data_IF_641135801250
#
_entry.id   IF_641135801250
#
_cell.length_a   1.000
_cell.length_b   1.000
_cell.length_c   1.000
_cell.angle_alpha   90.00
_cell.angle_beta   90.00
_cell.angle_gamma   90.00
#
_symmetry.space_group_name_H-M   'P 1'
#
loop_
_entity.id
_entity.type
_entity.pdbx_description
1 polymer ?
#
# COMPACT_ATOMS: atom_id res chain seq x y z
N UNK A 1 9.70 9.09 12.73
CA UNK A 1 8.84 8.40 12.15
C UNK A 1 8.14 7.31 13.50
N UNK A 2 8.95 7.28 14.82
CA UNK A 2 8.19 6.39 15.55
C UNK A 2 6.78 7.29 16.32
N UNK A 3 6.98 8.65 16.02
CA UNK A 3 5.44 9.49 16.62
C UNK A 3 4.49 8.72 15.78
N UNK A 4 4.61 9.11 14.45
CA UNK A 4 3.77 8.71 13.60
C UNK A 4 3.28 7.32 13.56
N UNK A 5 3.77 6.34 14.00
CA UNK A 5 3.80 5.20 14.10
C UNK A 5 2.76 4.78 15.30
N UNK A 6 3.11 5.51 16.06
CA UNK A 6 2.03 5.17 17.55
C UNK A 6 0.98 6.21 17.17
N UNK A 7 0.55 7.07 16.60
CA UNK A 7 -0.36 8.08 16.34
C UNK A 7 -1.14 6.94 15.46
N UNK A 8 -0.44 6.18 14.33
CA UNK A 8 -1.14 5.39 13.38
C UNK A 8 -2.04 4.00 14.49
N UNK A 9 -1.47 3.58 15.38
CA UNK A 9 -1.97 2.58 15.90
C UNK A 9 -2.75 3.10 17.27
N UNK A 10 -2.56 4.56 17.55
CA UNK A 10 -3.82 5.08 18.52
C UNK A 10 -5.00 5.38 17.68
N UNK A 11 -5.19 5.65 16.20
CA UNK A 11 -5.82 6.38 15.76
C UNK A 11 -6.87 4.66 15.18
N UNK A 12 -6.02 3.98 15.15
CA UNK A 12 -6.72 2.57 14.56
C UNK A 12 -7.58 1.85 15.73
N UNK A 13 -6.39 2.04 17.03
CA UNK A 13 -7.35 1.35 18.05
C UNK A 13 -8.42 2.25 18.77
N UNK A 14 -8.77 3.19 18.23
CA UNK A 14 -10.02 4.13 17.71
C UNK A 14 -11.17 3.20 17.01
N UNK A 15 -10.93 3.36 15.54
CA UNK A 15 -11.69 2.90 14.38
C UNK A 15 -10.77 2.65 13.44
N UNK A 16 -11.08 0.81 13.25
CA UNK A 16 -10.51 0.20 12.10
C UNK A 16 -10.59 0.21 11.40
N UNK A 17 -12.21 1.14 10.90
CA UNK A 17 -12.20 1.51 9.35
C UNK A 17 -11.84 2.43 8.77
N UNK A 18 -10.49 3.40 9.75
CA UNK A 18 -9.97 4.09 8.75
C UNK A 18 -8.84 3.88 8.19
N UNK A 19 -8.39 2.50 8.49
CA UNK A 19 -7.60 1.85 7.41
C UNK A 19 -7.88 1.82 5.92
N UNK A 20 -9.43 1.91 5.75
CA UNK A 20 -10.56 0.97 4.74
C UNK A 20 -10.60 2.73 4.16
N UNK A 21 -10.77 3.70 4.48
CA UNK A 21 -10.86 4.80 4.06
C UNK A 21 -10.21 5.11 2.36
N UNK A 22 -10.91 5.64 1.53
CA UNK A 22 -10.29 6.02 0.83
C UNK A 22 -10.61 7.45 0.17
N UNK A 23 -9.48 7.69 -0.61
CA UNK A 23 -9.35 9.58 -1.05
C UNK A 23 -10.19 9.73 -2.47
N UNK A 24 -10.33 10.89 -2.41
CA UNK A 24 -11.04 11.50 -3.79
C UNK A 24 -10.12 10.69 -5.00
N UNK A 25 -8.98 9.95 -5.46
CA UNK A 25 -8.56 9.38 -6.18
C UNK A 25 -8.80 7.67 -5.96
N UNK A 26 -9.53 6.98 -5.20
CA UNK A 26 -9.26 5.67 -4.46
C UNK A 26 -7.88 5.37 -3.70
N UNK A 27 -7.20 6.47 -3.64
CA UNK A 27 -5.83 6.09 -2.23
C UNK A 27 -6.01 6.10 -1.52
N UNK A 28 -5.99 4.48 -0.44
CA UNK A 28 -5.96 4.28 0.92
C UNK A 28 -4.61 4.68 1.64
N UNK A 29 -5.05 4.47 3.13
CA UNK A 29 -3.47 4.79 3.36
C UNK A 29 -2.32 3.57 3.34
N UNK A 30 -2.83 2.57 2.88
CA UNK A 30 -1.64 1.92 2.58
C UNK A 30 -0.77 2.12 1.22
N UNK A 31 -1.52 2.97 0.21
CA UNK A 31 -0.90 3.44 -0.77
C UNK A 31 0.23 4.44 -0.46
N UNK A 32 -0.13 5.45 0.94
CA UNK A 32 0.60 6.52 0.83
C UNK A 32 1.63 6.06 1.84
N UNK A 33 1.56 4.74 2.41
CA UNK A 33 2.84 4.22 3.41
C UNK A 33 3.88 3.89 2.53
N UNK A 34 3.32 3.28 1.02
CA UNK A 34 3.89 2.66 0.17
C UNK A 34 4.70 3.38 -0.67
N UNK A 35 4.30 4.67 -1.00
CA UNK A 35 4.45 5.70 -1.35
C UNK A 35 6.29 6.23 -0.98
N UNK A 36 5.55 6.63 0.44
CA UNK A 36 6.28 6.95 1.69
C UNK A 36 7.52 5.92 2.38
N UNK A 37 7.53 4.60 2.06
CA UNK A 37 8.20 3.77 2.58
C UNK A 37 7.96 3.87 4.04
N UNK A 38 7.35 3.55 4.25
CA UNK A 38 6.94 3.27 5.61
C UNK A 38 6.05 1.95 5.73
N UNK A 39 7.73 0.92 6.00
CA UNK A 39 7.57 -0.48 5.83
C UNK A 39 6.40 -0.60 7.64
N UNK A 40 6.80 -0.49 8.89
CA UNK A 40 5.91 -0.45 10.09
C UNK A 40 4.58 -0.38 10.21
N UNK A 41 4.12 0.90 9.20
CA UNK A 41 2.98 1.40 8.41
C UNK A 41 2.16 0.64 7.78
N UNK A 42 2.78 -0.52 6.99
CA UNK A 42 2.22 -1.12 5.78
C UNK A 42 1.54 -2.52 6.44
N UNK A 43 3.15 -2.87 7.52
CA UNK A 43 3.04 -4.12 8.38
C UNK A 43 0.98 -3.79 8.92
N UNK A 44 1.75 -2.97 9.63
CA UNK A 44 -0.20 -2.91 10.32
C UNK A 44 -1.05 -2.46 9.74
N UNK A 45 -0.94 -2.03 8.79
CA UNK A 45 -2.13 -1.74 8.09
C UNK A 45 -2.85 -2.86 7.54
N UNK A 46 -1.68 -3.90 6.61
CA UNK A 46 -1.91 -5.68 6.24
C UNK A 46 -3.02 -6.37 7.49
N UNK A 47 -2.15 -6.41 8.89
CA UNK A 47 -2.48 -7.13 9.76
C UNK A 47 -4.03 -6.17 10.04
N UNK A 48 -4.27 -4.96 10.01
CA UNK A 48 -5.75 -4.33 10.35
C UNK A 48 -6.27 -5.31 9.33
N UNK A 49 -6.75 -4.83 7.60
CA UNK A 49 -7.16 -5.74 6.77
C UNK A 49 -6.10 -5.84 6.04
N UNK A 50 -6.38 -7.31 5.36
CA UNK A 50 -5.37 -8.08 4.76
C UNK A 50 -6.36 -8.16 3.06
N UNK A 51 -7.87 -7.64 3.00
CA UNK A 51 -7.95 -7.53 1.50
C UNK A 51 -7.48 -6.06 1.15
N UNK A 52 -7.08 -5.05 2.31
CA UNK A 52 -6.42 -3.89 1.19
C UNK A 52 -5.71 -4.22 -0.10
N UNK A 53 -4.96 -5.37 0.35
CA UNK A 53 -3.75 -5.80 -0.92
C UNK A 53 -4.83 -5.87 -2.31
N UNK A 54 -5.68 -5.85 -2.02
CA UNK A 54 -6.32 -6.27 -3.49
C UNK A 54 -7.48 -4.53 -4.02
N UNK A 55 -7.03 -3.35 -3.35
CA UNK A 55 -7.40 -2.20 -3.63
C UNK A 55 -6.15 -1.02 -4.78
N UNK A 56 -7.02 -0.31 -5.47
CA UNK A 56 -6.17 0.55 -6.72
C UNK A 56 -6.77 1.75 -6.44
N UNK A 57 -5.95 2.74 -7.00
CA UNK A 57 -6.19 3.99 -7.46
C UNK A 57 -7.10 4.14 -8.36
N UNK A 58 -7.60 5.50 -9.25
CA UNK A 58 -8.23 5.58 -10.18
C UNK A 58 -7.68 5.17 -11.44
N UNK A 59 -6.46 5.10 -11.72
CA UNK A 59 -5.42 4.74 -12.95
C UNK A 59 -5.23 3.44 -12.54
N UNK A 60 -5.88 2.26 -11.77
CA UNK A 60 -5.41 1.14 -11.49
C UNK A 60 -4.02 0.68 -10.91
N UNK A 61 -3.68 1.80 -10.21
CA UNK A 61 -2.74 1.16 -9.41
C UNK A 61 -2.69 0.79 -8.19
N UNK A 62 -2.11 -0.49 -7.56
CA UNK A 62 -2.40 -0.64 -6.32
C UNK A 62 -1.04 -0.08 -5.71
N UNK A 63 -1.38 0.11 -4.49
CA UNK A 63 0.43 0.23 -3.26
C UNK A 63 1.12 -0.80 -3.77
N UNK A 64 1.73 -1.65 -4.13
CA UNK A 64 2.62 -2.42 -4.84
C UNK A 64 3.80 -1.37 -6.23
N UNK A 65 2.77 -1.27 -6.98
CA UNK A 65 2.98 -0.02 -8.10
C UNK A 65 3.56 0.96 -7.79
N UNK A 66 3.12 1.77 -6.61
CA UNK A 66 3.60 2.91 -5.85
C UNK A 66 5.20 2.72 -4.87
N UNK A 67 4.91 1.63 -4.53
CA UNK A 67 6.40 1.08 -3.63
C UNK A 67 7.56 0.84 -5.05
N UNK A 68 7.31 0.17 -5.89
CA UNK A 68 7.99 -0.21 -6.74
C UNK A 68 8.28 1.19 -7.75
N UNK A 69 7.86 1.40 -8.69
CA UNK A 69 8.19 2.87 -9.13
C UNK A 69 8.81 4.04 -8.14
N UNK A 70 8.12 3.75 -6.97
CA UNK A 70 9.45 4.58 -6.01
C UNK A 70 10.78 3.98 -4.92
N UNK A 71 11.16 2.89 -5.80
CA UNK A 71 12.18 2.32 -5.51
C UNK A 71 12.14 1.64 -3.91
N UNK A 72 10.58 1.41 -3.50
CA UNK A 72 10.87 0.83 -1.75
C UNK A 72 10.55 -0.62 -1.50
N UNK A 73 12.13 -0.82 -1.94
CA UNK A 73 12.76 -2.41 -1.47
C UNK A 73 12.00 -2.92 -0.49
N UNK A 74 12.46 -2.70 0.70
CA UNK A 74 11.48 -3.13 1.69
C UNK A 74 9.93 -3.31 2.00
N UNK A 75 9.16 -2.28 1.60
CA UNK A 75 8.04 -2.09 1.54
C UNK A 75 7.54 -3.02 0.37
N UNK A 76 8.47 -3.06 -0.89
CA UNK A 76 8.11 -4.19 -2.08
C UNK A 76 7.89 -5.80 -1.35
N UNK A 77 8.93 -5.96 -0.58
CA UNK A 77 9.08 -7.47 0.42
C UNK A 77 8.08 -7.77 0.67
N UNK A 78 7.74 -6.67 1.83
CA UNK A 78 6.82 -7.48 2.74
C UNK A 78 5.26 -7.02 2.42
N UNK A 79 5.17 -6.18 1.37
CA UNK A 79 3.88 -6.59 0.36
C UNK A 79 3.57 -7.60 -0.45
N UNK A 80 4.99 -8.15 -0.95
CA UNK A 80 4.64 -9.39 -1.44
C UNK A 80 4.56 -10.77 -1.16
N UNK A 81 5.06 -10.48 0.46
CA UNK A 81 4.94 -11.72 1.01
C UNK A 81 4.11 -11.39 2.09
N UNK A 82 3.50 -10.54 2.16
CA UNK A 82 1.68 -10.39 2.73
C UNK A 82 0.79 -11.35 1.58
N UNK A 83 1.10 -10.68 0.11
CA UNK A 83 -0.14 -10.98 -0.97
C UNK A 83 0.50 -11.04 -2.55
N UNK A 84 0.63 -11.70 -2.82
CA UNK A 84 1.33 -11.69 -4.07
C UNK A 84 0.31 -11.28 -5.20
N UNK A 85 -0.78 -11.78 -4.79
CA UNK A 85 -2.12 -11.61 -5.96
C UNK A 85 -1.95 -9.94 -5.92
N UNK A 86 -1.35 -9.06 -5.04
CA UNK A 86 -1.13 -7.56 -5.57
C UNK A 86 -0.05 -7.44 -6.80
N UNK A 87 0.90 -8.61 -7.24
CA UNK A 87 1.97 -8.66 -7.85
C UNK A 87 1.06 -8.51 -9.20
N UNK A 88 -0.34 -9.54 -9.20
CA UNK A 88 -0.38 -9.95 -10.54
C UNK A 88 -1.12 -8.92 -11.28
N UNK A 89 -1.55 -7.99 -10.42
CA UNK A 89 -2.91 -7.01 -10.98
C UNK A 89 -1.94 -5.91 -12.10
N UNK A 90 -2.39 -5.71 -13.19
CA UNK A 90 -1.70 -4.50 -13.86
C UNK A 90 -2.90 -3.33 -13.68
N UNK A 91 -2.22 -2.02 -14.24
CA UNK A 91 -2.53 -0.86 -13.95
C UNK A 91 -3.66 -0.61 -15.44
N UNK A 92 -4.26 0.69 -15.42
CA UNK A 92 -5.09 0.45 -16.84
C UNK A 92 -4.22 0.63 -17.78
N UNK A 93 -3.12 0.92 -18.40
CA UNK A 93 -2.26 1.18 -19.29
C UNK A 93 -1.78 -0.45 -19.64
N UNK A 94 -2.10 -1.20 -18.76
CA UNK A 94 -1.62 -2.70 -18.79
C UNK A 94 0.05 -3.11 -18.43
N UNK A 95 0.05 -2.17 -17.72
CA UNK A 95 1.57 -2.34 -17.53
C UNK A 95 1.41 -3.25 -15.73
N UNK A 96 2.48 -4.20 -15.96
CA UNK A 96 2.57 -4.82 -14.46
C UNK A 96 4.09 -4.29 -13.72
N UNK A 97 4.19 -4.61 -12.51
CA UNK A 97 4.97 -4.51 -11.60
C UNK A 97 6.56 -4.33 -12.18
N UNK A 98 6.79 -5.09 -13.06
CA UNK A 98 8.15 -5.15 -14.03
C UNK A 98 8.37 -4.39 -14.71
N UNK A 99 7.35 -3.88 -15.47
CA UNK A 99 7.27 -2.84 -16.49
C UNK A 99 7.42 -1.23 -15.64
N UNK A 100 6.65 -1.17 -14.35
CA UNK A 100 7.31 -0.33 -13.82
C UNK A 100 8.39 0.06 -12.62
N UNK A 101 9.12 -0.96 -13.12
CA UNK A 101 10.77 -1.07 -12.56
C UNK A 101 11.89 -0.22 -13.27
N UNK A 102 11.45 0.39 -14.55
CA UNK A 102 12.63 0.88 -14.99
C UNK A 102 12.40 2.17 -15.44
N UNK A 103 10.86 2.48 -15.26
CA UNK A 103 10.57 4.23 -15.22
C UNK A 103 11.40 4.88 -14.13
#
# INVERSE_FOLDING_TARGET
MQGHIEFVKFILSRNLLLATELDLRKSSALHVASIKGYVEIVKKLLVVNPEMCLTHDCEGRNHLHFAVIKGRVEVIKELVQASYLAALRTTECDENILHLCEK
#
